data_IF_598673491620
#
_entry.id   IF_598673491620
#
_cell.length_a   1.000
_cell.length_b   1.000
_cell.length_c   1.000
_cell.angle_alpha   90.00
_cell.angle_beta   90.00
_cell.angle_gamma   90.00
#
_symmetry.space_group_name_H-M   'P 1'
#
loop_
_entity.id
_entity.type
_entity.pdbx_description
1 polymer ?
#
# COMPACT_ATOMS: atom_id res chain seq x y z
N UNK A 1 35.04 8.92 0.18
CA UNK A 1 35.17 7.61 -0.21
C UNK A 1 35.56 7.38 1.37
N UNK A 2 34.68 5.75 1.28
CA UNK A 2 34.86 5.04 2.68
C UNK A 2 34.33 3.70 2.85
N UNK A 3 34.44 3.33 3.53
CA UNK A 3 33.45 1.85 4.24
C UNK A 3 32.22 2.61 4.40
N UNK A 4 31.18 1.13 4.53
CA UNK A 4 29.93 1.30 5.22
C UNK A 4 29.70 -0.24 5.29
N UNK A 5 29.90 -0.42 6.80
CA UNK A 5 29.73 -1.30 7.67
C UNK A 5 28.27 -1.55 8.39
N UNK A 6 27.32 -2.87 7.78
CA UNK A 6 26.12 -2.80 8.30
C UNK A 6 26.07 -4.30 9.06
N UNK A 7 25.60 -4.03 10.13
CA UNK A 7 25.27 -5.34 10.86
C UNK A 7 23.83 -5.23 11.57
N UNK A 8 22.90 -6.60 11.59
CA UNK A 8 21.94 -6.46 12.22
C UNK A 8 20.53 -5.33 11.48
N UNK A 9 20.93 -5.13 10.35
CA UNK A 9 19.74 -3.80 9.66
C UNK A 9 20.37 -2.46 10.30
N UNK A 10 21.40 -2.17 10.52
CA UNK A 10 22.01 -0.94 11.19
C UNK A 10 23.25 -0.57 10.41
N UNK A 11 23.28 0.42 10.06
CA UNK A 11 24.25 1.17 9.86
C UNK A 11 25.33 1.08 11.38
N UNK A 12 26.78 0.46 11.47
CA UNK A 12 27.66 0.24 12.46
C UNK A 12 28.90 1.00 12.27
N UNK A 13 29.58 1.07 10.96
CA UNK A 13 30.84 2.28 10.48
C UNK A 13 30.52 2.70 9.22
N UNK A 14 31.08 3.90 8.97
CA UNK A 14 31.22 4.90 8.54
C UNK A 14 32.75 5.44 8.33
N UNK A 15 33.38 5.22 6.91
CA UNK A 15 34.89 5.38 6.45
C UNK A 15 35.71 4.40 6.34
N UNK A 16 35.55 3.72 7.92
CA UNK A 16 36.66 2.76 7.68
C UNK A 16 36.08 1.40 8.46
N UNK A 17 35.77 0.14 7.67
CA UNK A 17 35.30 -0.88 8.75
C UNK A 17 36.14 -1.53 8.95
N UNK A 18 36.43 -2.21 9.91
CA UNK A 18 37.59 -2.84 10.66
C UNK A 18 37.10 -3.94 10.98
N UNK A 19 37.37 -5.41 10.60
CA UNK A 19 37.37 -6.97 10.80
C UNK A 19 36.55 -7.59 9.58
N UNK A 20 36.11 -9.02 10.04
CA UNK A 20 35.60 -9.60 8.52
C UNK A 20 34.05 -9.15 8.81
N UNK A 21 33.38 -9.39 7.84
CA UNK A 21 32.27 -9.53 7.03
C UNK A 21 32.18 -10.73 6.12
N UNK A 22 30.75 -11.27 6.69
CA UNK A 22 29.75 -12.07 5.92
C UNK A 22 29.90 -12.29 4.15
N UNK A 23 29.27 -11.01 3.91
CA UNK A 23 29.52 -10.67 2.51
C UNK A 23 30.02 -8.91 1.95
N UNK A 24 31.27 -8.63 1.11
CA UNK A 24 31.48 -7.63 1.05
C UNK A 24 30.96 -7.30 -0.47
N UNK A 25 30.36 -5.97 -0.73
CA UNK A 25 29.98 -5.60 -1.87
C UNK A 25 31.22 -4.33 -2.02
N UNK A 26 31.95 -4.74 -3.27
CA UNK A 26 32.71 -3.48 -4.02
C UNK A 26 31.99 -2.82 -4.71
N UNK A 27 31.92 -1.50 -3.97
CA UNK A 27 30.94 0.42 -4.70
C UNK A 27 32.09 1.10 -5.00
N UNK A 28 33.45 0.56 -5.15
CA UNK A 28 34.07 1.35 -6.39
C UNK A 28 33.56 2.43 -7.15
N UNK A 29 33.69 3.69 -7.12
CA UNK A 29 33.05 4.80 -8.47
C UNK A 29 31.45 4.90 -8.32
N UNK A 30 30.94 4.34 -7.22
CA UNK A 30 29.34 4.70 -7.23
C UNK A 30 29.19 5.60 -5.89
N UNK A 31 27.79 5.94 -5.17
CA UNK A 31 27.23 6.22 -4.09
C UNK A 31 26.66 5.62 -3.74
N UNK A 32 26.66 4.71 -2.49
CA UNK A 32 25.97 4.40 -1.64
C UNK A 32 24.89 5.12 -0.95
N UNK A 33 23.91 4.80 -1.23
CA UNK A 33 22.51 5.58 -0.10
C UNK A 33 21.87 4.47 0.35
N UNK A 34 20.60 5.11 0.96
CA UNK A 34 19.58 4.85 1.49
C UNK A 34 18.74 4.28 0.35
N UNK A 35 17.66 3.24 0.42
CA UNK A 35 16.64 2.62 -0.93
C UNK A 35 16.07 4.20 -0.70
N UNK A 36 15.02 4.16 -1.85
CA UNK A 36 14.46 5.00 -2.05
C UNK A 36 13.09 4.65 -1.40
N UNK A 37 12.17 5.82 -0.57
CA UNK A 37 10.94 5.81 -0.55
C UNK A 37 9.65 6.24 -1.64
N UNK A 38 8.84 5.65 -2.34
CA UNK A 38 8.04 5.54 -3.10
C UNK A 38 6.79 6.49 -2.11
N UNK A 39 6.71 7.47 -1.97
CA UNK A 39 5.46 8.04 -1.19
C UNK A 39 4.22 7.85 -2.15
N UNK A 40 4.17 7.47 -3.42
CA UNK A 40 2.73 7.68 -4.17
C UNK A 40 2.92 6.83 -4.90
N UNK A 41 2.25 5.44 -5.05
CA UNK A 41 2.08 4.37 -5.69
C UNK A 41 0.13 4.05 -5.24
N UNK A 42 -0.19 3.03 -6.50
CA UNK A 42 -1.11 1.97 -6.81
C UNK A 42 -1.15 0.66 -6.69
N UNK A 43 -0.25 0.30 -5.70
CA UNK A 43 -0.38 -1.02 -5.26
C UNK A 43 -0.98 -1.71 -4.42
N UNK A 44 -2.09 -1.47 -4.34
CA UNK A 44 -3.60 -1.63 -3.04
C UNK A 44 -3.70 -3.55 -3.89
N UNK A 45 -3.88 -3.23 -4.62
CA UNK A 45 -4.24 -4.74 -5.64
C UNK A 45 -2.88 -5.88 -5.86
N UNK A 46 -1.71 -5.05 -6.55
CA UNK A 46 -1.08 -5.85 -6.82
C UNK A 46 -0.16 -6.05 -6.06
N UNK A 47 -0.19 -5.85 -4.84
CA UNK A 47 0.61 -6.53 -3.69
C UNK A 47 0.12 -8.07 -3.40
N UNK A 48 -1.39 -8.16 -3.80
CA UNK A 48 -1.81 -9.12 -3.15
C UNK A 48 -1.45 -10.48 -4.34
N UNK A 49 -0.90 -10.19 -5.62
CA UNK A 49 -0.50 -11.32 -5.95
C UNK A 49 1.18 -11.54 -6.62
N UNK A 50 1.50 -10.04 -6.56
CA UNK A 50 2.95 -9.42 -6.79
C UNK A 50 3.88 -9.11 -5.15
N UNK A 51 4.14 -9.98 -4.71
CA UNK A 51 4.79 -9.22 -3.62
C UNK A 51 6.46 -9.20 -3.41
N UNK A 52 6.70 -9.14 -5.13
CA UNK A 52 8.16 -8.12 -5.24
C UNK A 52 7.68 -6.84 -5.31
N UNK A 53 6.34 -6.36 -5.54
CA UNK A 53 5.97 -5.36 -6.19
C UNK A 53 7.03 -4.57 -7.70
N UNK A 54 7.16 -5.86 -8.39
CA UNK A 54 7.71 -5.44 -9.53
C UNK A 54 7.18 -3.78 -9.99
N UNK A 55 7.88 -3.03 -10.65
CA UNK A 55 9.28 -3.04 -11.11
C UNK A 55 10.19 -2.17 -9.99
N UNK A 56 9.59 -1.46 -8.82
CA UNK A 56 10.30 -0.37 -7.84
C UNK A 56 11.30 -0.97 -7.01
N UNK A 57 11.45 -2.03 -6.52
CA UNK A 57 12.80 -2.16 -6.19
C UNK A 57 13.94 -2.30 -7.14
N UNK A 58 13.79 -2.55 -8.29
CA UNK A 58 14.58 -2.90 -9.52
C UNK A 58 15.03 -1.34 -9.58
N UNK A 59 14.61 -0.28 -9.57
CA UNK A 59 14.79 1.83 -9.30
C UNK A 59 15.53 1.69 -7.95
N UNK A 60 15.37 0.59 -6.89
CA UNK A 60 16.11 1.25 -5.82
C UNK A 60 15.58 1.60 -4.54
N UNK A 61 13.93 1.52 -5.18
CA UNK A 61 12.76 1.52 -3.93
C UNK A 61 13.13 0.17 -2.77
N UNK A 62 13.00 0.55 -1.61
CA UNK A 62 12.77 -0.44 -0.50
C UNK A 62 11.62 -0.23 0.44
N UNK A 63 11.42 1.36 0.05
CA UNK A 63 9.91 1.52 0.94
C UNK A 63 8.70 1.98 -0.29
N UNK A 64 7.38 1.73 0.31
CA UNK A 64 6.39 2.20 -0.82
C UNK A 64 5.23 2.86 0.33
N UNK A 65 4.68 3.68 -0.07
CA UNK A 65 3.15 4.04 0.41
C UNK A 65 2.50 3.75 -0.63
N UNK A 66 0.99 3.27 -0.32
CA UNK A 66 0.08 2.18 -0.66
C UNK A 66 -1.72 3.11 -0.08
N UNK A 67 -2.75 3.64 -0.57
CA UNK A 67 -3.81 3.85 -0.48
C UNK A 67 -3.89 5.13 -1.08
N UNK A 68 -3.27 5.72 -2.07
CA UNK A 68 -3.20 7.15 -2.83
C UNK A 68 -4.07 7.35 -3.04
N UNK A 69 -4.72 8.66 -3.23
CA UNK A 69 -5.82 9.04 -4.05
C UNK A 69 -7.16 9.05 -2.99
N UNK A 70 -7.01 8.24 -2.56
CA UNK A 70 -8.05 8.20 -1.36
C UNK A 70 -8.52 6.26 -1.85
N UNK A 71 -7.87 5.90 -2.72
CA UNK A 71 -8.34 4.81 -3.35
C UNK A 71 -7.79 3.48 -2.34
N UNK A 72 -7.99 2.21 -3.38
CA UNK A 72 -7.50 0.98 -2.13
C UNK A 72 -8.93 0.32 -1.96
N UNK A 73 -8.28 -1.08 -2.00
CA UNK A 73 -9.49 -2.43 -1.57
C UNK A 73 -9.85 -2.77 -0.49
N UNK A 74 -9.53 -2.12 0.54
CA UNK A 74 -10.25 -2.12 1.78
C UNK A 74 -10.51 -0.95 2.66
N UNK A 75 -11.73 -1.11 3.19
CA UNK A 75 -12.55 -2.11 3.30
C UNK A 75 -13.63 -1.88 2.25
N UNK A 76 -13.97 -3.53 2.29
CA UNK A 76 -14.63 -3.90 1.25
C UNK A 76 -15.62 -5.14 1.74
N UNK A 77 -16.63 -5.06 1.40
CA UNK A 77 -17.88 -6.16 1.35
C UNK A 77 -17.86 -6.86 -0.06
N UNK A 78 -18.00 -8.57 0.17
CA UNK A 78 -17.84 -9.22 -0.95
C UNK A 78 -18.58 -9.01 -2.23
N UNK A 79 -20.06 -8.35 -1.65
CA UNK A 79 -21.33 -7.73 -3.12
C UNK A 79 -20.49 -6.35 -3.72
N UNK A 80 -19.27 -5.93 -3.23
CA UNK A 80 -18.73 -4.67 -3.65
C UNK A 80 -17.38 -4.86 -4.65
N UNK A 81 -16.85 -5.89 -4.18
CA UNK A 81 -15.60 -6.20 -4.86
C UNK A 81 -15.32 -6.08 -6.40
N UNK A 82 -16.62 -6.11 -7.19
CA UNK A 82 -16.62 -5.75 -8.54
C UNK A 82 -16.45 -4.27 -8.48
N UNK A 83 -17.13 -3.48 -7.61
CA UNK A 83 -17.34 -1.97 -8.16
C UNK A 83 -15.54 -1.43 -7.86
N UNK A 84 -15.12 -2.14 -6.57
CA UNK A 84 -13.79 -1.66 -6.70
C UNK A 84 -12.77 -2.15 -7.50
N UNK A 85 -12.62 -3.04 -8.28
CA UNK A 85 -11.99 -3.30 -9.14
C UNK A 85 -12.14 -2.63 -10.31
N UNK A 86 -13.38 -2.07 -10.78
CA UNK A 86 -13.84 -1.69 -11.72
C UNK A 86 -13.24 0.40 -11.59
N UNK A 87 -13.10 0.48 -10.16
CA UNK A 87 -12.73 1.99 -10.21
C UNK A 87 -11.01 2.00 -10.04
N UNK A 88 -10.35 0.36 -9.75
CA UNK A 88 -8.71 0.57 -10.14
C UNK A 88 -8.45 0.51 -11.09
N UNK A 89 -9.75 -0.09 -12.50
CA UNK A 89 -9.44 -0.55 -13.53
C UNK A 89 -9.68 1.36 -13.99
N UNK A 90 -10.50 1.80 -14.17
CA UNK A 90 -10.01 3.78 -14.50
C UNK A 90 -8.73 4.12 -13.59
N UNK A 91 -8.58 4.01 -12.79
CA UNK A 91 -7.42 4.59 -12.16
C UNK A 91 -6.13 4.58 -12.52
N UNK A 92 -6.04 3.03 -12.18
CA UNK A 92 -4.67 2.43 -12.63
C UNK A 92 -4.06 1.49 -14.02
N UNK A 93 -5.51 1.77 -15.12
CA UNK A 93 -5.34 1.76 -16.21
C UNK A 93 -4.69 0.29 -16.17
N UNK A 94 -4.96 -0.96 -15.13
CA UNK A 94 -4.89 -2.18 -15.32
C UNK A 94 -6.25 -2.96 -15.56
N UNK A 95 -6.84 -3.68 -15.98
CA UNK A 95 -7.78 -4.09 -16.89
C UNK A 95 -8.73 -5.10 -16.13
N UNK A 96 -9.82 -4.96 -16.30
CA UNK A 96 -10.71 -5.83 -15.06
C UNK A 96 -10.30 -6.91 -15.00
N UNK A 97 -9.82 -7.75 -15.86
CA UNK A 97 -9.42 -9.21 -16.64
C UNK A 97 -8.28 -9.53 -15.96
N UNK A 98 -7.23 -8.36 -15.79
CA UNK A 98 -6.20 -8.71 -15.20
C UNK A 98 -6.41 -8.55 -13.90
N UNK A 99 -7.32 -7.79 -13.35
CA UNK A 99 -7.42 -7.77 -11.73
C UNK A 99 -8.47 -8.98 -11.53
N UNK A 100 -9.04 -9.12 -11.99
CA UNK A 100 -9.86 -10.97 -11.68
C UNK A 100 -8.86 -11.77 -11.48
N UNK A 101 -8.06 -11.96 -12.53
CA UNK A 101 -7.10 -12.82 -12.49
C UNK A 101 -5.78 -13.23 -11.29
N UNK A 102 -5.60 -11.48 -11.14
CA UNK A 102 -4.60 -11.49 -10.17
C UNK A 102 -5.39 -11.45 -8.61
N UNK A 103 -6.62 -10.73 -8.29
CA UNK A 103 -6.67 -10.44 -6.89
C UNK A 103 -7.93 -12.05 -6.97
N UNK A 104 -8.94 -12.32 -8.05
CA UNK A 104 -9.82 -13.11 -7.75
C UNK A 104 -10.89 -12.47 -7.38
N UNK A 105 -11.91 -13.53 -6.64
CA UNK A 105 -13.17 -12.97 -5.93
C UNK A 105 -13.35 -13.16 -4.61
N UNK A 106 -12.17 -14.23 -3.80
CA UNK A 106 -12.47 -14.75 -3.06
C UNK A 106 -11.07 -13.90 -2.30
N UNK A 107 -11.17 -12.52 -1.83
CA UNK A 107 -10.45 -11.94 -0.68
C UNK A 107 -10.54 -12.64 0.89
N UNK A 108 -9.22 -12.73 1.21
CA UNK A 108 -9.20 -13.05 2.86
C UNK A 108 -9.32 -12.19 3.42
N UNK A 109 -10.09 -10.71 3.32
CA UNK A 109 -10.27 -9.57 3.75
C UNK A 109 -11.69 -9.06 3.64
N UNK A 110 -12.17 -8.24 5.13
CA UNK A 110 -13.58 -7.40 4.63
C UNK A 110 -13.19 -6.22 5.24
N UNK A 111 -12.12 -6.20 6.52
CA UNK A 111 -11.58 -4.80 6.81
C UNK A 111 -10.45 -4.10 6.39
N UNK A 112 -10.01 -3.22 6.64
CA UNK A 112 -8.89 -2.70 6.46
C UNK A 112 -7.83 -3.22 7.82
N UNK A 113 -8.14 -3.34 8.79
CA UNK A 113 -7.19 -4.54 9.64
C UNK A 113 -6.90 -5.65 9.26
N UNK A 114 -7.87 -6.66 8.74
CA UNK A 114 -7.85 -7.89 7.92
C UNK A 114 -6.85 -7.89 6.51
N UNK A 115 -6.92 -6.80 5.87
CA UNK A 115 -5.97 -6.23 4.88
C UNK A 115 -4.66 -6.13 5.19
N UNK A 116 -4.38 -5.43 6.49
CA UNK A 116 -2.99 -5.34 6.61
C UNK A 116 -2.71 -6.68 7.22
N UNK A 117 -3.31 -7.57 7.94
CA UNK A 117 -2.96 -9.20 8.46
C UNK A 117 -3.09 -9.73 7.30
N UNK A 118 -3.47 -9.32 5.95
CA UNK A 118 -2.99 -10.42 4.95
C UNK A 118 -2.19 -9.90 4.64
N UNK A 119 -1.48 -8.43 4.08
CA UNK A 119 -0.70 -8.25 4.19
C UNK A 119 0.77 -8.80 4.51
N UNK A 120 0.92 -8.32 5.92
CA UNK A 120 2.23 -9.26 6.50
C UNK A 120 2.04 -10.82 6.74
N UNK A 121 1.11 -11.30 6.62
CA UNK A 121 1.09 -12.89 6.45
C UNK A 121 1.59 -13.24 4.70
N UNK A 122 1.12 -12.61 3.98
CA UNK A 122 2.10 -12.87 2.90
C UNK A 122 3.07 -12.32 2.61
N UNK A 123 3.58 -11.10 3.03
CA UNK A 123 4.70 -11.08 3.36
C UNK A 123 5.17 -9.49 1.80
N UNK A 124 6.23 -9.23 1.71
CA UNK A 124 6.61 -8.20 0.27
C UNK A 124 7.95 -8.10 0.66
N UNK A 125 8.74 -7.90 -0.47
CA UNK A 125 10.32 -7.97 -1.06
C UNK A 125 10.70 -6.10 -0.42
N UNK A 126 10.03 -5.46 -0.04
CA UNK A 126 10.10 -4.27 0.10
C UNK A 126 9.22 -3.78 1.58
N UNK A 127 9.51 -2.68 2.31
CA UNK A 127 8.36 -2.19 3.22
C UNK A 127 7.14 -1.39 2.81
N UNK A 128 5.82 -1.47 3.27
CA UNK A 128 5.04 -0.94 2.80
C UNK A 128 4.30 -0.83 3.98
N UNK A 129 4.03 0.81 3.39
CA UNK A 129 2.83 1.80 4.41
C UNK A 129 1.87 1.74 3.74
N UNK A 130 0.57 1.98 4.43
CA UNK A 130 -0.83 1.74 4.22
C UNK A 130 -1.45 3.30 4.57
N UNK A 131 -2.28 3.88 3.37
CA UNK A 131 -3.48 4.94 3.77
C UNK A 131 -4.48 4.26 3.77
N UNK A 132 -5.40 4.32 4.98
CA UNK A 132 -6.55 4.47 4.90
C UNK A 132 -7.76 5.38 3.86
N UNK A 133 -8.03 4.76 2.55
CA UNK A 133 -8.35 5.20 1.51
C UNK A 133 -10.25 5.65 1.25
N UNK A 134 -10.39 6.76 1.43
CA UNK A 134 -11.77 7.58 1.47
C UNK A 134 -12.69 6.87 0.54
N UNK A 135 -12.49 6.16 -0.85
CA UNK A 135 -12.94 5.67 -1.58
C UNK A 135 -14.02 4.40 -1.06
N UNK A 136 -13.08 3.25 -0.49
CA UNK A 136 -13.63 1.82 0.12
C UNK A 136 -14.39 2.57 1.25
N UNK A 137 -14.06 3.52 2.01
CA UNK A 137 -14.39 3.59 3.40
C UNK A 137 -16.10 4.03 3.18
N UNK A 138 -16.27 4.80 1.93
CA UNK A 138 -17.73 5.46 1.53
C UNK A 138 -18.31 4.54 1.40
N UNK A 139 -17.84 3.82 0.47
CA UNK A 139 -18.35 2.23 -0.73
C UNK A 139 -19.23 1.41 0.49
N UNK A 140 -18.40 1.06 1.98
CA UNK A 140 -18.36 0.20 2.64
C UNK A 140 -19.41 0.61 3.60
N UNK A 141 -19.97 1.60 3.72
CA UNK A 141 -20.47 2.72 4.67
C UNK A 141 -21.84 2.71 4.50
N UNK A 142 -21.88 3.41 2.61
CA UNK A 142 -23.45 3.60 2.10
C UNK A 142 -23.12 3.07 0.98
N UNK A 143 -22.68 1.85 0.57
CA UNK A 143 -22.89 1.21 -0.76
C UNK A 143 -22.59 1.61 -1.96
N UNK A 144 -23.64 1.58 -3.21
CA UNK A 144 -23.95 2.27 -4.32
C UNK A 144 -24.44 3.72 -3.90
N UNK A 145 -24.74 4.49 -3.12
CA UNK A 145 -24.74 5.49 -2.64
C UNK A 145 -23.41 6.48 -2.47
N UNK A 146 -22.80 5.75 -2.50
CA UNK A 146 -21.51 6.66 -1.88
C UNK A 146 -21.15 7.40 -2.90
N UNK A 147 -21.21 8.29 -4.07
CA UNK A 147 -21.21 8.65 -5.01
C UNK A 147 -22.16 9.18 -5.68
N UNK A 148 -23.31 9.39 -4.92
CA UNK A 148 -24.76 10.03 -5.11
C UNK A 148 -24.98 10.85 -4.72
N UNK A 149 -24.59 11.16 -3.19
CA UNK A 149 -25.07 11.37 -2.08
C UNK A 149 -23.92 12.32 -1.08
N UNK A 150 -24.43 12.71 -0.31
CA UNK A 150 -23.48 13.79 0.78
C UNK A 150 -23.66 12.44 2.10
N UNK A 151 -23.43 12.05 2.79
CA UNK A 151 -22.87 11.20 3.79
C UNK A 151 -24.14 12.06 4.74
N UNK A 152 -25.18 10.90 5.66
CA UNK A 152 -25.84 11.23 6.53
C UNK A 152 -24.72 11.67 7.89
N UNK A 153 -25.35 11.94 9.23
CA UNK A 153 -24.78 12.04 10.32
C UNK A 153 -24.28 11.06 11.28
N UNK A 154 -25.05 10.02 10.88
CA UNK A 154 -24.91 8.30 11.27
C UNK A 154 -24.00 8.05 10.47
N UNK A 155 -23.91 7.79 9.09
CA UNK A 155 -23.09 7.31 8.41
C UNK A 155 -21.44 7.93 8.75
N UNK A 156 -21.22 9.50 8.59
CA UNK A 156 -20.14 9.93 9.23
C UNK A 156 -19.53 9.62 10.17
N UNK A 157 -20.62 8.85 11.30
CA UNK A 157 -20.31 8.52 12.96
C UNK A 157 -19.46 7.33 12.54
N UNK A 158 -20.29 6.16 11.67
CA UNK A 158 -19.76 4.90 11.01
C UNK A 158 -18.28 5.31 10.54
N UNK A 159 -18.31 6.03 9.34
CA UNK A 159 -16.54 6.10 8.87
C UNK A 159 -15.92 6.75 9.94
N UNK A 160 -15.72 7.57 10.92
CA UNK A 160 -15.18 7.85 11.45
C UNK A 160 -14.47 6.68 12.94
N UNK A 161 -15.61 5.66 13.22
CA UNK A 161 -14.85 4.46 13.63
C UNK A 161 -14.14 3.73 12.83
N UNK A 162 -14.43 3.20 11.70
CA UNK A 162 -13.57 2.53 10.62
C UNK A 162 -12.28 3.12 10.63
N UNK A 163 -12.01 4.72 11.03
CA UNK A 163 -10.83 5.25 10.65
C UNK A 163 -10.13 5.27 12.06
N UNK A 164 -10.50 4.99 13.14
CA UNK A 164 -9.70 5.12 14.19
C UNK A 164 -9.31 3.41 14.15
N UNK A 165 -10.34 2.85 14.02
CA UNK A 165 -9.52 1.16 13.74
C UNK A 165 -8.86 1.09 12.88
N UNK A 166 -8.44 1.44 11.68
CA UNK A 166 -7.55 1.86 10.56
C UNK A 166 -6.46 2.02 11.11
N UNK A 167 -6.22 3.32 12.25
CA UNK A 167 -5.37 4.22 12.92
C UNK A 167 -5.01 3.08 13.76
N UNK A 168 -6.01 2.80 14.86
CA UNK A 168 -5.02 1.92 15.56
C UNK A 168 -4.74 0.45 15.01
N UNK A 169 -5.16 0.01 14.20
CA UNK A 169 -4.29 -1.31 13.27
C UNK A 169 -2.81 -1.07 12.66
N UNK A 170 -2.63 0.00 12.21
CA UNK A 170 -0.86 0.69 11.71
C UNK A 170 -1.26 1.21 10.22
N UNK A 171 -2.58 1.98 9.87
CA UNK A 171 -2.75 2.75 9.11
C UNK A 171 -1.50 4.03 9.35
N UNK A 172 -0.56 4.42 8.16
CA UNK A 172 -0.06 5.60 8.50
C UNK A 172 -0.79 6.87 8.07
N UNK A 173 -1.57 7.09 7.60
CA UNK A 173 -2.34 8.17 7.45
C UNK A 173 -4.32 8.16 6.79
N UNK A 174 -4.63 8.66 6.44
CA UNK A 174 -5.96 8.62 5.38
C UNK A 174 -6.11 9.66 4.61
N UNK A 175 -6.14 8.58 3.40
CA UNK A 175 -6.28 9.12 1.39
C UNK A 175 -7.15 9.68 1.08
N UNK A 176 -7.54 10.80 0.58
CA UNK A 176 -8.50 11.33 -0.37
C UNK A 176 -8.03 12.28 -1.37
N UNK A 177 -9.04 12.35 -2.58
CA UNK A 177 -9.04 13.27 -3.25
C UNK A 177 -9.94 14.23 -4.16
N UNK A 178 -9.84 15.08 -4.65
CA UNK A 178 -10.97 15.58 -5.51
C UNK A 178 -10.64 16.09 -7.15
N UNK A 179 -11.37 15.25 -7.84
CA UNK A 179 -10.63 14.76 -8.76
C UNK A 179 -11.99 14.73 -9.55
N UNK A 180 -12.24 15.43 -11.13
CA UNK A 180 -13.18 14.87 -12.08
C UNK A 180 -12.99 13.16 -12.47
N UNK A 181 -11.72 13.00 -12.59
CA UNK A 181 -11.44 11.48 -12.95
C UNK A 181 -11.21 10.77 -11.59
N UNK A 182 -11.63 10.91 -10.29
CA UNK A 182 -11.97 10.30 -9.44
C UNK A 182 -13.33 10.27 -8.70
N UNK A 183 -14.23 10.71 -9.68
CA UNK A 183 -15.24 10.17 -8.94
C UNK A 183 -16.22 9.21 -9.90
#
# INVERSE_FOLDING_TARGET
AGDLGIKDGKVVALGKAEGAADTTIDAEGKVVSPGFVDVHTHYDAQILWDRMLSISPWHGVTTTVIGNCGFGVAPTKAIHRKLIMQTLEKVEGMSLEALEAGLGMNWPFETFPQYLDALEKRGSAINVAALFGHTPLRLYVMGEESTGRAATADEIAAMKKLVREAMDAGAIGFGTSVSVSHN
#
